data_IF_614863202102
#
_entry.id   IF_614863202102
#
_cell.length_a   1.000
_cell.length_b   1.000
_cell.length_c   1.000
_cell.angle_alpha   90.00
_cell.angle_beta   90.00
_cell.angle_gamma   90.00
#
_symmetry.space_group_name_H-M   'P 1'
#
loop_
_entity.id
_entity.type
_entity.pdbx_description
1 polymer ?
#
# COMPACT_ATOMS: atom_id res chain seq x y z
N UNK A 1 -55.75 -3.83 41.46
CA UNK A 1 -54.11 -3.25 41.50
C UNK A 1 -54.16 -2.78 40.04
N UNK A 2 -53.79 -1.09 39.87
CA UNK A 2 -54.00 -0.67 38.40
C UNK A 2 -52.66 -1.40 37.67
N UNK A 3 -52.44 -2.07 36.24
CA UNK A 3 -51.87 -2.13 35.19
C UNK A 3 -51.42 -0.64 34.87
N UNK A 4 -50.17 -0.59 35.15
CA UNK A 4 -49.23 0.42 34.47
C UNK A 4 -48.68 0.61 33.18
N UNK A 5 -49.19 1.74 32.20
CA UNK A 5 -48.55 1.98 30.88
C UNK A 5 -47.10 2.33 31.19
N UNK A 6 -46.48 2.10 30.77
CA UNK A 6 -44.90 1.67 30.71
C UNK A 6 -44.80 2.38 28.98
N UNK A 7 -45.09 3.57 28.54
CA UNK A 7 -44.66 4.24 27.73
C UNK A 7 -43.29 3.67 27.15
N UNK A 8 -43.21 2.88 26.64
CA UNK A 8 -41.78 2.62 25.85
C UNK A 8 -40.96 3.49 24.75
N UNK A 9 -40.58 5.08 25.20
CA UNK A 9 -40.42 5.46 24.15
C UNK A 9 -39.18 4.93 23.42
N UNK A 10 -39.21 4.61 22.32
CA UNK A 10 -38.30 4.01 21.21
C UNK A 10 -37.42 5.27 21.12
N UNK A 11 -35.83 5.17 21.49
CA UNK A 11 -34.87 6.22 21.59
C UNK A 11 -33.89 5.70 19.84
N UNK A 12 -34.36 5.75 18.86
CA UNK A 12 -33.73 5.46 17.24
C UNK A 12 -32.46 6.49 17.60
N UNK A 13 -31.44 5.99 18.06
CA UNK A 13 -30.02 6.86 17.57
C UNK A 13 -30.07 6.72 16.80
N UNK A 14 -30.04 7.22 15.77
CA UNK A 14 -29.42 7.69 14.81
C UNK A 14 -27.85 8.24 14.55
N UNK A 15 -27.11 6.91 14.55
CA UNK A 15 -25.42 7.05 14.34
C UNK A 15 -25.61 7.88 13.22
N UNK A 16 -25.17 8.78 13.40
CA UNK A 16 -24.77 9.86 11.85
C UNK A 16 -23.51 9.52 11.74
N UNK A 17 -23.61 8.51 10.29
CA UNK A 17 -22.28 8.71 9.58
C UNK A 17 -22.08 9.45 9.29
N UNK A 18 -20.41 10.18 10.27
CA UNK A 18 -19.88 11.67 9.62
C UNK A 18 -18.93 10.74 8.45
N UNK A 19 -19.50 11.53 7.21
CA UNK A 19 -18.61 11.33 5.92
C UNK A 19 -17.62 12.08 5.96
N UNK A 20 -16.97 12.18 6.89
CA UNK A 20 -15.54 12.56 6.84
C UNK A 20 -14.79 11.92 5.43
N UNK A 21 -14.27 13.07 5.10
CA UNK A 21 -13.17 12.62 3.87
C UNK A 21 -12.26 11.48 4.63
N UNK A 22 -12.36 10.46 4.07
CA UNK A 22 -11.33 9.21 4.70
C UNK A 22 -10.23 9.68 3.85
N UNK A 23 -9.69 10.78 4.05
CA UNK A 23 -7.71 10.43 3.52
C UNK A 23 -7.20 9.55 4.25
N UNK A 24 -7.13 8.15 3.36
CA UNK A 24 -6.16 7.29 4.22
C UNK A 24 -4.95 8.28 4.76
N UNK A 25 -4.72 7.18 5.86
CA UNK A 25 -3.62 7.54 6.94
C UNK A 25 -2.45 6.91 6.57
N UNK A 26 -2.30 6.80 5.05
CA UNK A 26 -1.20 6.29 4.44
C UNK A 26 0.26 7.67 4.32
N UNK A 27 0.91 7.72 5.16
CA UNK A 27 2.10 8.13 4.71
C UNK A 27 2.34 9.75 5.47
N UNK A 28 1.49 10.55 5.97
CA UNK A 28 1.52 11.78 6.85
C UNK A 28 3.04 11.95 7.09
N UNK A 29 4.03 11.29 7.59
CA UNK A 29 5.38 11.26 8.11
C UNK A 29 6.09 11.63 6.71
N UNK A 30 6.91 12.71 6.32
CA UNK A 30 7.85 13.11 5.84
C UNK A 30 8.96 12.56 5.91
N UNK A 31 8.76 10.90 5.39
CA UNK A 31 10.15 9.78 5.42
C UNK A 31 10.86 9.99 4.06
N UNK A 32 11.86 10.35 4.11
CA UNK A 32 12.93 10.93 2.95
C UNK A 32 13.62 9.31 2.75
N UNK A 33 12.63 8.89 1.98
CA UNK A 33 12.61 8.06 0.11
C UNK A 33 13.40 9.09 -1.10
N UNK A 34 14.02 8.16 -1.86
CA UNK A 34 14.18 8.66 -3.52
C UNK A 34 12.72 9.14 -4.03
N UNK A 35 11.87 8.58 -3.53
CA UNK A 35 10.41 8.72 -4.57
C UNK A 35 9.65 9.75 -3.44
N UNK A 36 9.12 10.41 -3.92
CA UNK A 36 8.22 11.64 -3.22
C UNK A 36 6.94 11.31 -4.12
N UNK A 37 6.78 11.02 -5.04
CA UNK A 37 5.60 10.60 -6.09
C UNK A 37 6.04 9.13 -7.12
N UNK A 38 4.85 8.38 -6.72
CA UNK A 38 5.15 7.23 -7.78
C UNK A 38 5.26 7.49 -9.56
N UNK A 39 4.91 8.51 -10.06
CA UNK A 39 4.71 8.92 -10.93
C UNK A 39 6.29 9.59 -12.12
N UNK A 40 7.18 9.69 -10.92
CA UNK A 40 8.90 9.99 -11.14
C UNK A 40 9.44 8.58 -11.91
N UNK A 41 8.67 7.41 -11.51
CA UNK A 41 9.22 6.25 -11.84
C UNK A 41 9.40 6.19 -13.71
N UNK A 42 11.03 6.00 -14.05
CA UNK A 42 10.91 5.89 -15.43
C UNK A 42 10.76 3.87 -15.62
N UNK A 43 10.94 3.26 -14.70
CA UNK A 43 10.31 1.84 -15.05
C UNK A 43 9.50 1.63 -16.41
N UNK A 44 8.02 2.36 -16.44
CA UNK A 44 7.07 1.82 -17.56
C UNK A 44 7.51 2.37 -18.76
N UNK A 45 8.56 2.97 -19.07
CA UNK A 45 9.61 3.44 -20.61
C UNK A 45 10.70 2.37 -20.86
N UNK A 46 10.77 1.50 -20.11
CA UNK A 46 11.92 0.53 -20.49
C UNK A 46 10.72 -0.37 -21.49
N UNK A 47 11.81 -1.71 -21.87
CA UNK A 47 11.37 -2.65 -22.81
C UNK A 47 10.68 -3.36 -22.28
N UNK A 48 9.22 -4.07 -22.26
CA UNK A 48 8.75 -4.79 -21.73
C UNK A 48 9.09 -6.35 -20.63
N UNK A 49 10.17 -6.41 -21.45
CA UNK A 49 10.97 -7.39 -20.62
C UNK A 49 11.88 -7.12 -19.50
N UNK A 50 12.30 -5.87 -19.46
CA UNK A 50 12.91 -5.40 -18.53
C UNK A 50 12.07 -5.10 -18.11
N UNK A 51 11.46 -4.56 -17.33
CA UNK A 51 9.66 -4.26 -16.73
C UNK A 51 9.47 -5.09 -15.71
N UNK A 52 9.46 -6.09 -17.10
CA UNK A 52 9.11 -8.00 -16.05
C UNK A 52 10.65 -8.23 -15.44
N UNK A 53 11.49 -8.54 -15.82
CA UNK A 53 12.51 -8.50 -14.56
C UNK A 53 12.48 -7.63 -13.35
N UNK A 54 12.54 -6.52 -13.34
CA UNK A 54 12.76 -5.37 -12.54
C UNK A 54 11.44 -5.63 -11.59
N UNK A 55 10.18 -6.11 -12.37
CA UNK A 55 9.31 -6.05 -11.28
C UNK A 55 9.32 -7.06 -10.33
N UNK A 56 9.91 -8.07 -10.90
CA UNK A 56 9.90 -9.35 -10.28
C UNK A 56 11.18 -9.24 -9.34
N UNK A 57 11.83 -8.72 -9.98
CA UNK A 57 13.39 -8.54 -8.89
C UNK A 57 12.84 -7.68 -7.78
N UNK A 58 12.08 -6.83 -7.54
CA UNK A 58 11.49 -5.67 -6.81
C UNK A 58 10.84 -6.49 -5.86
N UNK A 59 9.86 -7.71 -6.18
CA UNK A 59 8.72 -8.28 -5.64
C UNK A 59 9.66 -9.18 -4.64
N UNK A 60 10.66 -10.20 -5.08
CA UNK A 60 11.13 -10.94 -4.26
C UNK A 60 12.16 -10.07 -3.63
N UNK A 61 12.59 -8.86 -3.55
CA UNK A 61 13.55 -8.44 -3.14
C UNK A 61 12.60 -7.66 -1.61
N UNK A 62 11.14 -7.57 -1.75
CA UNK A 62 10.32 -7.08 -0.86
C UNK A 62 9.87 -8.23 -0.27
N UNK A 63 9.54 -9.69 -0.76
CA UNK A 63 9.39 -10.83 0.02
C UNK A 63 10.38 -11.35 1.35
N UNK A 64 11.71 -10.69 0.66
CA UNK A 64 12.59 -11.50 1.61
C UNK A 64 12.45 -10.52 2.71
N UNK A 65 12.56 -9.06 2.10
CA UNK A 65 12.75 -8.38 3.47
C UNK A 65 11.54 -8.42 4.21
N UNK A 66 10.27 -8.68 4.34
CA UNK A 66 9.17 -9.20 5.14
C UNK A 66 9.65 -10.28 5.83
N UNK A 67 10.72 -11.23 5.72
CA UNK A 67 10.87 -12.31 6.50
C UNK A 67 12.41 -11.75 7.25
N UNK A 68 12.86 -10.77 6.80
CA UNK A 68 14.03 -10.31 7.72
C UNK A 68 14.02 -9.94 8.81
N UNK A 69 14.40 -10.41 10.08
CA UNK A 69 14.60 -9.86 10.84
C UNK A 69 15.12 -8.22 11.46
N UNK A 70 15.73 -7.94 10.58
CA UNK A 70 16.51 -6.19 10.61
C UNK A 70 15.39 -5.37 10.15
N UNK A 71 14.28 -5.95 9.28
CA UNK A 71 13.50 -5.47 8.65
C UNK A 71 11.97 -5.39 9.71
N UNK A 72 11.77 -6.71 10.11
CA UNK A 72 10.57 -6.92 11.02
C UNK A 72 10.44 -6.12 12.44
N UNK A 73 11.69 -5.65 12.94
CA UNK A 73 12.13 -5.27 14.25
C UNK A 73 12.60 -3.52 13.77
N UNK A 74 12.32 -3.09 12.73
CA UNK A 74 12.49 -1.75 12.43
C UNK A 74 11.73 -0.88 12.75
N UNK A 75 12.68 0.21 13.73
CA UNK A 75 11.69 1.25 14.43
C UNK A 75 11.20 2.11 13.19
N UNK A 76 11.87 2.30 11.66
CA UNK A 76 11.83 3.40 10.72
C UNK A 76 10.45 2.05 9.85
N UNK A 77 9.90 2.93 8.66
CA UNK A 77 9.10 2.51 8.10
C UNK A 77 9.27 1.25 6.88
N UNK A 78 10.29 0.88 7.12
CA UNK A 78 11.02 -0.69 5.91
C UNK A 78 9.84 -1.71 6.22
N UNK A 79 9.62 -2.21 7.42
CA UNK A 79 8.60 -3.30 7.17
C UNK A 79 7.10 -2.68 5.58
N UNK A 80 6.69 -1.87 6.82
CA UNK A 80 5.59 -1.37 5.90
C UNK A 80 5.80 -1.14 4.17
N UNK A 81 7.04 -0.17 4.22
CA UNK A 81 7.34 -0.34 2.50
C UNK A 81 7.50 -1.30 2.20
N UNK A 82 8.50 -2.75 2.43
CA UNK A 82 8.18 -4.06 1.93
C UNK A 82 6.72 -4.62 1.64
N UNK A 83 5.69 -3.96 2.32
CA UNK A 83 4.87 -4.85 2.38
C UNK A 83 3.92 -4.16 1.24
N UNK A 84 4.09 -2.59 0.75
CA UNK A 84 3.66 -2.27 -0.16
C UNK A 84 4.33 -2.10 -1.41
N UNK A 85 5.46 -2.37 -1.06
CA UNK A 85 6.04 -2.42 -2.67
C UNK A 85 5.93 -4.29 -3.09
N UNK A 86 5.59 -5.30 -2.11
CA UNK A 86 5.19 -6.38 -2.56
C UNK A 86 3.79 -6.86 -2.95
N UNK A 87 2.89 -5.77 -2.58
CA UNK A 87 1.31 -5.79 -2.76
C UNK A 87 1.91 -5.13 -4.63
N UNK A 88 2.37 -3.72 -4.48
CA UNK A 88 2.06 -3.34 -6.04
C UNK A 88 3.25 -3.80 -7.25
N UNK A 89 4.11 -4.91 -6.45
CA UNK A 89 5.02 -5.45 -7.64
C UNK A 89 4.04 -6.45 -8.22
N UNK A 90 3.65 -7.12 -7.01
CA UNK A 90 2.72 -8.35 -7.46
C UNK A 90 1.07 -7.92 -8.13
N UNK A 91 1.00 -6.85 -7.95
CA UNK A 91 -0.27 -6.64 -9.14
C UNK A 91 0.52 -6.24 -10.53
N UNK A 92 1.32 -5.44 -10.41
CA UNK A 92 2.26 -4.99 -11.75
C UNK A 92 2.68 -6.50 -12.98
N UNK A 93 3.13 -7.47 -11.92
CA UNK A 93 3.57 -8.99 -12.57
C UNK A 93 2.33 -9.67 -12.94
N UNK A 94 1.22 -9.68 -11.83
CA UNK A 94 -0.43 -10.24 -12.79
C UNK A 94 -0.53 -9.80 -13.99
N UNK A 95 -0.62 -7.98 -14.23
CA UNK A 95 -0.81 -7.62 -15.52
C UNK A 95 0.33 -8.11 -16.69
N UNK A 96 1.37 -7.92 -16.51
CA UNK A 96 2.53 -8.15 -17.35
C UNK A 96 2.40 -9.55 -17.80
N UNK A 97 1.69 -10.33 -16.80
CA UNK A 97 1.91 -11.58 -17.19
C UNK A 97 0.23 -12.03 -17.86
N UNK A 98 -0.37 -11.13 -17.70
CA UNK A 98 -1.71 -10.83 -18.47
C UNK A 98 -1.50 -10.20 -20.24
N UNK A 99 -0.26 -9.86 -20.49
CA UNK A 99 0.32 -8.97 -21.28
C UNK A 99 0.47 -7.74 -21.87
N UNK A 100 -0.37 -6.88 -20.49
CA UNK A 100 -0.46 -5.71 -20.45
C UNK A 100 0.50 -5.07 -19.25
N UNK A 101 0.99 -4.10 -19.79
CA UNK A 101 1.80 -2.92 -19.07
C UNK A 101 0.76 -2.00 -18.32
N UNK A 102 0.18 -1.99 -17.14
CA UNK A 102 -0.23 -1.23 -15.98
C UNK A 102 0.41 0.13 -15.62
N UNK A 103 1.01 0.72 -16.46
CA UNK A 103 1.71 2.00 -15.91
C UNK A 103 1.63 2.19 -14.30
N UNK A 104 0.56 2.42 -13.64
CA UNK A 104 0.43 2.96 -12.48
C UNK A 104 0.91 1.40 -11.45
N UNK A 105 0.65 0.46 -11.41
CA UNK A 105 1.33 -0.54 -10.66
C UNK A 105 2.84 -0.65 -10.84
N UNK A 106 3.32 -0.69 -12.53
CA UNK A 106 4.73 -0.32 -12.29
C UNK A 106 5.38 0.23 -11.82
N UNK A 107 4.81 1.97 -12.00
CA UNK A 107 5.35 2.51 -11.01
C UNK A 107 5.54 2.71 -9.70
N UNK A 108 4.17 2.03 -9.10
CA UNK A 108 4.25 2.02 -7.45
C UNK A 108 5.06 0.76 -7.23
N UNK A 109 5.40 0.30 -7.83
CA UNK A 109 6.14 -1.11 -7.61
C UNK A 109 7.59 -0.58 -7.18
N UNK A 110 7.77 0.31 -8.41
CA UNK A 110 9.45 1.15 -8.50
C UNK A 110 9.71 1.96 -7.06
N UNK A 111 8.77 2.70 -7.04
CA UNK A 111 8.47 3.85 -6.16
C UNK A 111 8.79 3.28 -4.68
N UNK A 112 8.11 2.61 -4.39
CA UNK A 112 7.67 1.36 -2.97
C UNK A 112 8.73 0.80 -2.45
N UNK A 113 9.22 -0.14 -3.86
CA UNK A 113 10.56 -0.67 -3.42
C UNK A 113 12.35 -0.16 -2.85
N UNK A 114 12.07 1.30 -3.87
CA UNK A 114 13.06 2.30 -3.52
C UNK A 114 12.93 2.97 -1.71
N UNK A 115 11.58 3.26 -1.70
CA UNK A 115 11.27 3.60 -0.15
C UNK A 115 11.78 2.14 0.88
N UNK A 116 11.41 1.31 0.27
CA UNK A 116 11.83 0.15 1.41
C UNK A 116 13.15 -0.34 1.64
N UNK A 117 14.24 -0.26 0.23
CA UNK A 117 15.37 -0.44 0.33
C UNK A 117 16.07 0.90 1.33
N UNK A 118 15.67 2.43 1.38
CA UNK A 118 15.72 3.08 1.95
C UNK A 118 15.74 3.47 3.54
N UNK A 119 15.19 2.61 4.00
CA UNK A 119 15.00 2.41 5.24
C UNK A 119 15.49 1.09 6.06
N UNK A 120 15.86 -0.12 5.35
CA UNK A 120 16.44 -1.08 4.98
C UNK A 120 17.89 -1.03 6.33
#
# INVERSE_FOLDING_TARGET
>A
MQLGFVRVIAVVVGTFVAAGNGMAADLLLNYGGQCTNYRQSVMPLMPVEEIRQSVAANLESAKAGMDDPSVLTSRQPAFIWAMEARWACSTALGYLNGGYVDEESVQKCDCFHQQYVSFR
#
